data_IF_976039703560
#
_entry.id   IF_976039703560
#
_cell.length_a   1.000
_cell.length_b   1.000
_cell.length_c   1.000
_cell.angle_alpha   90.00
_cell.angle_beta   90.00
_cell.angle_gamma   90.00
#
_symmetry.space_group_name_H-M   'P 1'
#
loop_
_entity.id
_entity.type
_entity.pdbx_description
1 polymer ?
#
# COMPACT_ATOMS: atom_id res chain seq x y z
N UNK A 1 0.56 -7.85 -11.66
CA UNK A 1 1.96 -8.22 -12.83
C UNK A 1 3.12 -7.37 -12.67
N UNK A 2 4.27 -8.15 -13.05
CA UNK A 2 5.47 -7.78 -12.40
C UNK A 2 6.29 -7.40 -14.17
N UNK A 3 6.75 -6.29 -14.36
CA UNK A 3 7.65 -6.60 -15.52
C UNK A 3 8.82 -5.47 -15.33
N UNK A 4 10.26 -5.66 -15.99
CA UNK A 4 11.44 -5.23 -15.73
C UNK A 4 11.84 -3.94 -16.50
N UNK A 5 12.11 -4.87 -18.20
CA UNK A 5 12.33 -3.43 -19.29
C UNK A 5 10.58 -3.74 -19.69
N UNK A 6 10.02 -3.53 -19.72
CA UNK A 6 8.15 -2.99 -20.01
C UNK A 6 7.20 -2.26 -19.78
N UNK A 7 6.54 -1.99 -20.17
CA UNK A 7 5.50 -1.13 -20.01
C UNK A 7 4.34 -2.47 -19.49
N UNK A 8 3.68 -2.20 -18.13
CA UNK A 8 2.67 -3.17 -17.90
C UNK A 8 1.31 -2.16 -17.83
N UNK A 9 0.79 -3.20 -18.60
CA UNK A 9 -0.48 -2.26 -18.89
C UNK A 9 -1.78 -3.32 -19.34
N UNK A 10 -3.09 -3.01 -18.78
CA UNK A 10 -4.10 -3.68 -19.22
C UNK A 10 -4.35 -5.14 -18.27
N UNK A 11 -3.47 -4.44 -17.17
CA UNK A 11 -3.12 -5.88 -15.80
C UNK A 11 -4.80 -5.48 -14.86
N UNK A 12 -5.54 -6.66 -14.32
CA UNK A 12 -6.36 -6.38 -13.04
C UNK A 12 -5.87 -7.60 -11.88
N UNK A 13 -5.88 -6.91 -10.98
CA UNK A 13 -6.03 -7.68 -9.72
C UNK A 13 -7.17 -7.51 -8.76
N UNK A 14 -8.00 -8.93 -8.56
CA UNK A 14 -9.36 -8.67 -7.87
C UNK A 14 -9.47 -9.93 -6.77
N UNK A 15 -9.21 -8.88 -5.81
CA UNK A 15 -9.99 -9.31 -4.60
C UNK A 15 -11.38 -10.15 -4.32
N UNK A 16 -11.67 -11.09 -4.65
CA UNK A 16 -13.15 -11.43 -4.79
C UNK A 16 -14.18 -11.47 -3.58
N UNK A 17 -15.30 -11.50 -3.87
CA UNK A 17 -16.16 -11.20 -3.02
C UNK A 17 -15.84 -12.07 -1.30
N UNK A 18 -16.57 -11.63 -0.33
CA UNK A 18 -15.90 -12.70 1.40
C UNK A 18 -14.45 -12.90 0.90
N UNK A 19 -13.49 -12.72 0.17
CA UNK A 19 -12.10 -13.00 0.29
C UNK A 19 -11.26 -12.10 1.72
N UNK A 20 -10.89 -12.91 1.90
CA UNK A 20 -9.64 -12.29 2.94
C UNK A 20 -8.04 -12.90 2.46
N UNK A 21 -7.35 -11.76 2.90
CA UNK A 21 -5.97 -11.68 2.52
C UNK A 21 -5.45 -11.07 3.76
N UNK A 22 -4.45 -11.72 4.38
CA UNK A 22 -3.03 -11.30 5.00
C UNK A 22 -2.13 -11.28 4.62
N UNK A 23 -0.83 -10.12 4.56
CA UNK A 23 0.03 -9.45 3.91
C UNK A 23 1.15 -9.36 5.02
N UNK A 24 2.70 -9.35 5.41
CA UNK A 24 3.78 -9.35 6.18
C UNK A 24 3.75 -10.68 6.95
N UNK A 25 4.53 -10.59 8.62
CA UNK A 25 4.74 -11.38 9.18
C UNK A 25 4.63 -11.22 10.51
N UNK A 26 3.71 -12.05 11.27
CA UNK A 26 3.25 -11.87 12.69
C UNK A 26 4.55 -12.72 12.82
N UNK A 27 4.82 -11.89 14.15
CA UNK A 27 6.16 -12.86 15.19
C UNK A 27 6.95 -13.75 14.77
N UNK A 28 7.59 -13.66 13.82
CA UNK A 28 8.41 -14.79 13.35
C UNK A 28 9.96 -14.04 13.15
N UNK A 29 11.02 -14.40 14.16
CA UNK A 29 11.89 -13.14 14.25
C UNK A 29 13.14 -13.92 12.92
N UNK A 30 12.92 -14.88 12.56
CA UNK A 30 13.52 -16.05 11.37
C UNK A 30 13.94 -15.57 10.48
N UNK A 31 12.97 -14.66 9.87
CA UNK A 31 12.29 -14.53 8.75
C UNK A 31 12.87 -13.21 8.12
N UNK A 32 14.13 -13.26 7.16
CA UNK A 32 14.96 -12.15 6.46
C UNK A 32 13.58 -11.52 5.45
N UNK A 33 12.19 -11.19 5.53
CA UNK A 33 11.84 -10.84 4.40
C UNK A 33 11.74 -9.24 4.77
N UNK A 34 12.69 -8.66 3.33
CA UNK A 34 13.35 -7.27 2.52
C UNK A 34 11.42 -6.56 2.08
N UNK A 35 11.10 -5.69 2.45
CA UNK A 35 10.45 -5.21 1.75
C UNK A 35 8.91 -5.00 2.30
N UNK A 36 8.06 -3.85 2.15
CA UNK A 36 6.73 -3.23 2.19
C UNK A 36 5.70 -4.29 1.93
N UNK A 37 4.45 -4.73 2.43
CA UNK A 37 3.78 -5.37 1.88
C UNK A 37 2.55 -4.12 1.13
N UNK A 38 2.72 -5.20 -0.46
CA UNK A 38 1.83 -4.47 -1.49
C UNK A 38 0.79 -5.18 -2.16
N UNK A 39 -0.03 -5.03 -1.61
CA UNK A 39 -1.26 -5.30 -2.94
C UNK A 39 -1.55 -4.03 -3.53
N UNK A 40 -1.14 -4.89 -5.24
CA UNK A 40 -0.86 -4.34 -6.64
C UNK A 40 -1.31 -4.51 -7.90
N UNK A 41 -1.78 -3.47 -8.57
CA UNK A 41 -3.04 -4.12 -9.81
C UNK A 41 -1.60 -4.40 -10.99
N UNK A 42 -0.41 -3.74 -11.11
CA UNK A 42 0.47 -3.59 -11.97
C UNK A 42 1.68 -3.28 -11.15
N UNK A 43 2.80 -3.73 -11.46
CA UNK A 43 4.16 -3.08 -11.14
C UNK A 43 5.40 -3.00 -12.05
N UNK A 44 5.81 -2.21 -13.10
CA UNK A 44 7.01 -2.16 -13.94
C UNK A 44 8.22 -1.84 -13.29
N UNK A 45 9.52 -1.49 -13.47
CA UNK A 45 10.51 -1.47 -12.94
C UNK A 45 11.26 -0.22 -14.32
N UNK A 46 11.27 -0.56 -15.40
CA UNK A 46 11.63 0.54 -16.35
C UNK A 46 10.26 0.48 -17.47
N UNK A 47 9.52 1.53 -17.69
CA UNK A 47 8.35 1.43 -18.43
C UNK A 47 7.15 1.96 -17.90
N UNK A 48 6.11 2.63 -18.40
CA UNK A 48 4.84 2.93 -18.18
C UNK A 48 3.71 1.73 -17.18
N UNK A 49 2.94 2.28 -16.37
CA UNK A 49 2.37 1.46 -15.71
C UNK A 49 0.89 2.09 -16.26
N UNK A 50 0.17 1.79 -17.05
CA UNK A 50 -0.90 2.20 -17.90
C UNK A 50 -2.40 1.21 -17.58
N UNK A 51 -3.55 1.72 -17.42
CA UNK A 51 -4.81 1.16 -17.56
C UNK A 51 -5.04 -0.30 -16.58
N UNK A 52 -4.29 -0.18 -15.30
CA UNK A 52 -3.97 -1.31 -14.64
C UNK A 52 -4.94 -1.13 -13.22
N UNK A 53 -5.59 -2.34 -12.89
CA UNK A 53 -6.58 -1.67 -12.19
C UNK A 53 -6.46 -3.21 -10.48
N UNK A 54 -6.85 -2.26 -9.57
CA UNK A 54 -6.85 -3.21 -8.38
C UNK A 54 -8.83 -3.13 -7.98
N UNK A 55 -9.63 -4.18 -7.57
CA UNK A 55 -10.75 -4.43 -6.96
C UNK A 55 -10.77 -4.74 -6.23
N UNK A 56 -11.05 -4.54 -5.08
CA UNK A 56 -11.24 -5.19 -3.46
C UNK A 56 -13.16 -5.07 -3.94
N UNK A 57 -13.52 -6.01 -3.38
CA UNK A 57 -15.27 -6.71 -3.76
C UNK A 57 -16.08 -6.28 -2.31
N UNK A 58 -16.99 -6.77 -2.18
CA UNK A 58 -17.77 -6.33 -0.91
C UNK A 58 -17.57 -7.65 -0.18
N UNK A 59 -17.61 -6.95 0.64
CA UNK A 59 -17.34 -8.57 2.07
C UNK A 59 -15.71 -8.79 2.61
N UNK A 60 -15.03 -8.07 1.30
CA UNK A 60 -13.57 -8.83 1.85
C UNK A 60 -12.87 -7.77 2.46
N UNK A 61 -11.67 -8.78 2.77
CA UNK A 61 -10.89 -8.04 4.20
C UNK A 61 -9.25 -8.28 3.73
N UNK A 62 -8.54 -6.91 4.10
CA UNK A 62 -7.28 -7.15 4.11
C UNK A 62 -6.58 -6.87 4.91
N UNK A 63 -4.95 -7.22 5.57
CA UNK A 63 -4.78 -7.46 7.15
C UNK A 63 -3.65 -6.80 6.53
N UNK A 64 -2.93 -5.96 6.94
CA UNK A 64 -1.12 -6.12 6.79
C UNK A 64 -0.57 -5.68 8.31
N UNK A 65 0.66 -6.32 8.43
CA UNK A 65 1.58 -6.03 9.12
C UNK A 65 2.57 -5.47 8.77
N UNK A 66 2.84 -4.15 9.27
CA UNK A 66 3.39 -3.24 8.73
C UNK A 66 4.78 -3.08 9.67
N UNK A 67 5.83 -3.80 10.28
CA UNK A 67 6.17 -4.40 11.18
C UNK A 67 7.46 -5.71 10.49
N UNK A 68 8.73 -5.92 10.81
CA UNK A 68 9.44 -6.69 10.31
C UNK A 68 10.02 -6.89 11.82
N UNK A 69 10.14 -7.95 12.37
CA UNK A 69 10.44 -8.50 13.59
C UNK A 69 12.42 -9.10 13.14
N UNK A 70 12.90 -8.12 13.84
CA UNK A 70 14.39 -8.29 13.70
C UNK A 70 15.47 -8.09 15.07
N UNK A 71 16.73 -9.10 15.34
CA UNK A 71 17.86 -8.77 15.89
C UNK A 71 18.38 -7.08 15.76
N UNK A 72 18.55 -6.81 16.70
CA UNK A 72 19.65 -5.55 17.06
C UNK A 72 21.24 -6.59 17.08
N UNK A 73 22.46 -5.27 17.03
CA UNK A 73 23.56 -6.19 16.66
C UNK A 73 23.91 -6.66 18.28
N UNK A 74 23.08 -6.10 19.55
CA UNK A 74 22.98 -7.16 20.57
C UNK A 74 22.41 -8.55 20.93
N UNK A 75 21.37 -8.58 19.71
CA UNK A 75 20.63 -9.70 19.64
C UNK A 75 19.70 -9.74 20.01
N UNK A 76 19.01 -7.98 21.12
CA UNK A 76 17.69 -7.94 21.09
C UNK A 76 16.84 -8.16 20.40
N UNK A 77 15.49 -8.12 20.37
CA UNK A 77 14.37 -8.21 19.37
C UNK A 77 14.13 -6.94 19.57
N UNK A 78 14.25 -6.48 17.80
CA UNK A 78 13.59 -5.15 17.49
C UNK A 78 12.75 -5.16 16.56
N UNK A 79 12.12 -4.27 15.54
CA UNK A 79 11.25 -4.01 14.50
C UNK A 79 11.96 -3.27 13.51
N UNK A 80 11.53 -3.26 12.09
CA UNK A 80 11.60 -2.62 11.31
C UNK A 80 10.61 -1.81 10.67
N UNK A 81 9.77 -0.81 10.90
CA UNK A 81 8.73 -0.51 10.14
C UNK A 81 8.62 -0.32 8.55
N UNK A 82 7.41 -0.73 8.76
CA UNK A 82 7.25 -0.92 6.84
C UNK A 82 6.04 0.24 6.75
N UNK A 83 5.90 0.50 5.54
CA UNK A 83 4.66 1.57 4.76
C UNK A 83 4.00 0.06 4.10
N UNK A 84 2.58 0.04 4.19
CA UNK A 84 2.01 -0.80 3.20
C UNK A 84 1.24 0.20 2.36
N UNK A 85 1.26 -0.64 1.31
CA UNK A 85 0.74 0.26 -0.39
C UNK A 85 -0.13 -0.98 -0.83
N UNK A 86 -1.30 0.11 -0.83
CA UNK A 86 -2.14 -0.42 -2.06
C UNK A 86 -2.44 0.10 -3.23
N UNK A 87 -2.08 -0.38 -4.35
CA UNK A 87 -1.32 0.72 -5.69
C UNK A 87 -2.04 0.13 -6.72
N UNK A 88 -3.25 0.83 -7.74
CA UNK A 88 -3.62 0.09 -9.10
C UNK A 88 -2.68 -0.03 -10.06
N UNK A 89 -1.52 1.03 -10.29
CA UNK A 89 -0.48 0.54 -10.99
C UNK A 89 0.89 1.36 -10.07
N UNK A 90 1.88 0.95 -10.57
CA UNK A 90 3.37 1.51 -10.36
C UNK A 90 4.32 1.52 -10.98
N UNK A 91 4.89 1.96 -11.19
CA UNK A 91 5.95 2.41 -12.07
C UNK A 91 7.67 3.04 -11.19
N UNK A 92 8.50 2.37 -11.22
CA UNK A 92 9.97 2.86 -10.42
C UNK A 92 10.34 4.24 -11.34
N UNK A 93 10.33 3.95 -12.76
CA UNK A 93 11.23 5.06 -13.52
C UNK A 93 9.99 4.90 -14.86
N UNK A 94 8.87 5.24 -15.06
CA UNK A 94 7.86 5.37 -15.87
C UNK A 94 6.46 6.51 -15.80
N UNK A 95 5.83 6.65 -16.41
CA UNK A 95 4.51 7.19 -16.23
C UNK A 95 3.73 6.42 -15.85
N UNK A 96 2.76 6.87 -14.77
CA UNK A 96 1.61 5.69 -14.67
C UNK A 96 0.34 6.53 -14.94
N UNK A 97 -0.56 6.00 -15.65
CA UNK A 97 -1.43 6.43 -16.17
C UNK A 97 -3.11 5.68 -16.37
N UNK A 98 -4.00 6.46 -16.29
CA UNK A 98 -5.14 5.69 -16.29
C UNK A 98 -5.45 4.41 -14.95
N UNK A 99 -4.46 4.58 -14.02
CA UNK A 99 -4.41 3.00 -13.28
C UNK A 99 -5.70 3.16 -12.10
N UNK A 100 -6.66 2.27 -11.39
CA UNK A 100 -7.91 2.71 -11.04
C UNK A 100 -7.51 1.41 -9.85
N UNK A 101 -8.17 2.05 -8.56
CA UNK A 101 -8.40 1.03 -7.12
C UNK A 101 -10.05 0.97 -7.16
N UNK A 102 -10.74 0.72 -6.96
CA UNK A 102 -11.98 0.40 -6.54
C UNK A 102 -12.22 -0.85 -5.27
N UNK A 103 -12.85 0.04 -4.29
CA UNK A 103 -13.15 -0.52 -3.19
C UNK A 103 -14.58 -0.51 -2.74
N UNK A 104 -15.07 -1.53 -2.27
CA UNK A 104 -16.65 -1.56 -2.35
C UNK A 104 -16.51 -2.79 -0.94
N UNK A 105 -17.18 -1.98 0.05
CA UNK A 105 -17.81 -2.56 1.16
C UNK A 105 -17.00 -3.48 1.81
N UNK A 106 -15.74 -3.13 2.01
CA UNK A 106 -14.36 -4.06 2.19
C UNK A 106 -13.85 -3.35 3.88
N UNK A 107 -13.14 -4.56 4.45
CA UNK A 107 -12.59 -3.89 5.40
C UNK A 107 -11.19 -3.86 5.44
N UNK A 108 -10.61 -3.05 6.03
CA UNK A 108 -8.86 -3.28 5.82
C UNK A 108 -8.37 -2.75 7.11
N UNK A 109 -7.59 -3.20 7.68
CA UNK A 109 -7.03 -3.87 8.82
C UNK A 109 -5.29 -3.71 9.10
N UNK A 110 -4.88 -2.48 9.75
CA UNK A 110 -3.32 -2.67 9.28
C UNK A 110 -3.15 -3.16 10.81
N UNK A 111 -1.40 -3.04 11.21
CA UNK A 111 -1.51 -3.63 12.31
C UNK A 111 0.08 -3.01 12.54
N UNK A 112 0.67 -2.41 13.32
CA UNK A 112 1.74 -1.88 13.37
C UNK A 112 2.31 -2.55 14.22
N UNK A 113 4.08 -2.24 15.01
CA UNK A 113 4.44 -2.83 15.53
C UNK A 113 4.31 -2.78 17.13
N UNK A 114 4.24 -3.71 18.30
CA UNK A 114 3.80 -3.55 19.27
C UNK A 114 5.06 -3.12 20.34
N UNK A 115 4.64 -2.41 21.69
CA UNK A 115 5.41 -2.03 22.80
C UNK A 115 6.45 -1.07 22.53
N UNK A 116 6.35 -0.41 23.34
CA UNK A 116 8.11 0.86 24.14
C UNK A 116 8.40 1.62 23.20
N UNK A 117 8.65 1.95 22.05
CA UNK A 117 9.32 3.17 21.43
C UNK A 117 7.89 3.52 20.30
N UNK A 118 8.87 5.19 19.82
CA UNK A 118 8.13 5.28 18.85
C UNK A 118 7.75 4.10 17.52
N UNK A 119 6.48 4.22 16.96
CA UNK A 119 6.36 3.13 16.27
C UNK A 119 4.97 3.64 15.24
N UNK A 120 5.60 3.81 13.64
CA UNK A 120 4.93 4.11 12.82
C UNK A 120 3.66 2.66 11.93
N UNK A 121 2.89 3.17 11.78
CA UNK A 121 1.46 2.54 11.37
C UNK A 121 1.41 3.31 9.87
N UNK A 122 1.44 3.13 8.69
CA UNK A 122 1.11 3.31 7.42
C UNK A 122 0.87 2.80 6.25
N UNK A 123 -0.30 3.11 6.21
CA UNK A 123 -0.76 2.64 4.59
C UNK A 123 -0.43 4.02 3.44
N UNK A 124 -0.35 3.60 2.56
CA UNK A 124 -0.65 4.39 1.18
C UNK A 124 -1.22 3.85 0.00
N UNK A 125 -2.43 4.48 0.13
CA UNK A 125 -3.48 3.56 -0.77
C UNK A 125 -3.72 4.94 -2.47
N UNK A 126 -3.03 4.64 -3.12
CA UNK A 126 -3.19 5.00 -4.64
C UNK A 126 -3.38 4.17 -5.70
N UNK A 127 -4.15 5.09 -6.69
CA UNK A 127 -3.95 4.34 -7.59
C UNK A 127 -3.03 4.52 -9.24
N UNK A 128 -2.45 5.84 -8.86
CA UNK A 128 -1.42 5.49 -9.48
C UNK A 128 -0.07 6.30 -8.77
N UNK A 129 1.10 5.19 -8.86
CA UNK A 129 1.96 5.74 -7.69
C UNK A 129 3.54 5.44 -8.71
N UNK A 130 4.40 6.68 -8.73
CA UNK A 130 5.60 6.59 -9.40
C UNK A 130 6.77 6.76 -7.49
N UNK A 131 7.63 5.91 -8.07
CA UNK A 131 8.71 5.59 -7.12
C UNK A 131 9.58 5.55 -7.51
N UNK A 132 10.10 7.08 -7.79
CA UNK A 132 11.43 7.16 -8.38
C UNK A 132 11.88 8.64 -7.69
N UNK A 133 13.36 8.45 -6.85
CA UNK A 133 13.94 9.72 -6.40
C UNK A 133 14.47 10.52 -7.49
N UNK A 134 14.60 9.83 -8.84
CA UNK A 134 16.03 10.88 -9.48
C UNK A 134 15.06 11.17 -11.07
N UNK A 135 14.07 11.05 -11.58
CA UNK A 135 13.37 11.51 -12.20
C UNK A 135 12.17 12.34 -12.35
N UNK A 136 12.60 13.70 -12.64
CA UNK A 136 11.42 14.76 -12.75
C UNK A 136 10.07 14.85 -13.66
N UNK A 137 10.27 14.18 -14.81
CA UNK A 137 10.25 14.28 -15.69
C UNK A 137 8.64 13.17 -15.88
N UNK A 138 8.66 12.20 -15.22
CA UNK A 138 7.62 11.21 -15.11
C UNK A 138 6.09 11.59 -14.52
N UNK A 139 5.43 11.50 -15.10
CA UNK A 139 4.17 12.05 -14.61
C UNK A 139 2.89 10.93 -14.10
N UNK A 140 1.87 11.11 -12.53
CA UNK A 140 1.07 10.21 -12.21
C UNK A 140 -0.28 11.00 -12.84
N UNK A 141 -0.89 10.36 -13.66
CA UNK A 141 -2.10 11.21 -14.66
C UNK A 141 -3.06 10.28 -14.79
N UNK A 142 -4.23 11.02 -14.36
CA UNK A 142 -5.68 10.52 -15.08
C UNK A 142 -6.08 9.61 -13.97
N UNK A 143 -5.60 9.08 -12.92
CA UNK A 143 -5.92 7.80 -12.46
C UNK A 143 -6.93 7.77 -11.25
N UNK A 144 -7.39 6.83 -10.86
CA UNK A 144 -8.82 7.04 -10.39
C UNK A 144 -9.07 5.92 -8.70
N UNK A 145 -8.96 7.00 -7.66
CA UNK A 145 -9.51 5.89 -6.50
C UNK A 145 -10.98 6.00 -6.26
N UNK A 146 -11.72 5.46 -6.28
CA UNK A 146 -13.25 4.74 -6.05
C UNK A 146 -13.39 4.04 -5.17
N UNK A 147 -13.83 4.56 -4.36
CA UNK A 147 -14.76 4.25 -2.63
C UNK A 147 -15.98 4.29 -2.41
N UNK A 148 -16.35 2.99 -2.33
CA UNK A 148 -17.91 3.16 -1.96
C UNK A 148 -18.30 2.51 -0.57
N UNK A 149 -17.76 2.69 0.39
CA UNK A 149 -17.86 1.96 1.54
C UNK A 149 -16.77 1.22 1.88
N UNK A 150 -16.15 1.35 3.09
CA UNK A 150 -14.38 1.29 3.16
C UNK A 150 -14.49 1.17 4.97
N UNK A 151 -14.16 0.46 5.60
CA UNK A 151 -13.40 0.23 6.78
C UNK A 151 -12.01 0.01 6.92
N UNK A 152 -11.54 1.06 8.00
CA UNK A 152 -10.19 1.23 8.01
C UNK A 152 -9.87 1.02 9.54
N UNK A 153 -9.30 0.14 10.20
CA UNK A 153 -8.88 0.22 11.77
C UNK A 153 -7.62 0.02 11.07
N UNK A 154 -6.98 0.47 12.34
CA UNK A 154 -5.04 0.93 12.58
C UNK A 154 -5.13 0.65 13.92
N UNK A 155 -3.97 -0.52 14.23
CA UNK A 155 -3.81 -0.96 15.38
C UNK A 155 -2.38 -0.71 15.63
N UNK A 156 -1.80 -0.50 16.61
CA UNK A 156 -0.32 -0.18 16.93
C UNK A 156 0.27 -1.50 17.45
N UNK A 157 -0.33 -2.24 17.78
CA UNK A 157 0.00 -3.84 18.62
C UNK A 157 -0.68 -4.76 17.74
N UNK A 158 -0.31 -6.24 17.84
CA UNK A 158 -1.20 -7.30 17.58
C UNK A 158 -2.41 -7.17 18.38
N UNK A 159 -2.40 -7.11 19.49
CA UNK A 159 -3.26 -7.23 20.84
C UNK A 159 -3.97 -5.98 20.97
N UNK A 160 -4.30 -4.98 19.90
CA UNK A 160 -5.47 -4.08 19.73
C UNK A 160 -5.25 -3.06 21.33
N UNK A 161 -4.40 -3.23 22.16
CA UNK A 161 -3.80 -2.26 23.10
C UNK A 161 -3.77 -0.60 22.89
N UNK A 162 -3.99 0.47 23.78
CA UNK A 162 -4.08 1.59 23.90
C UNK A 162 -2.69 1.99 23.10
N UNK A 163 -2.73 2.87 22.27
CA UNK A 163 -1.02 3.54 22.22
C UNK A 163 -0.33 3.47 22.50
N UNK A 164 1.32 3.35 22.43
CA UNK A 164 2.20 4.04 23.07
C UNK A 164 2.58 5.88 23.35
N UNK A 165 3.19 6.54 23.81
CA UNK A 165 3.42 7.64 23.62
C UNK A 165 4.11 7.54 22.43
N UNK A 166 4.43 8.78 21.62
CA UNK A 166 5.17 8.89 20.35
C UNK A 166 4.65 7.87 19.02
N UNK A 167 3.70 7.06 18.97
CA UNK A 167 3.07 6.41 18.05
C UNK A 167 2.24 7.20 17.25
N UNK A 168 2.98 6.99 15.99
CA UNK A 168 1.96 7.46 14.33
C UNK A 168 1.20 6.46 13.69
N UNK A 169 -0.26 6.92 13.38
CA UNK A 169 -0.97 5.95 12.40
C UNK A 169 -1.10 7.11 11.58
N UNK A 170 -1.35 6.86 10.43
CA UNK A 170 -1.43 7.21 9.21
C UNK A 170 -2.16 6.66 8.25
N UNK A 171 -3.05 7.27 7.00
CA UNK A 171 -3.59 6.30 5.92
C UNK A 171 -3.56 8.00 4.82
N UNK A 172 -3.06 7.58 3.70
CA UNK A 172 -3.11 8.56 2.60
C UNK A 172 -3.80 8.11 1.57
N UNK A 173 -4.86 8.86 1.07
CA UNK A 173 -5.91 8.48 0.13
C UNK A 173 -5.84 9.16 -1.16
N UNK A 174 -5.19 8.58 -2.28
CA UNK A 174 -4.76 9.25 -3.26
C UNK A 174 -4.93 9.08 -4.88
N UNK A 175 -5.75 9.79 -5.49
CA UNK A 175 -5.85 9.39 -7.17
C UNK A 175 -4.57 9.19 -7.65
N UNK A 176 -3.30 9.47 -7.63
CA UNK A 176 -1.98 9.57 -7.38
C UNK A 176 -0.92 10.15 -7.18
N UNK A 177 -0.02 9.82 -6.73
CA UNK A 177 1.28 10.29 -6.53
C UNK A 177 2.40 10.19 -7.36
N UNK A 178 3.53 11.27 -6.58
CA UNK A 178 5.22 11.13 -7.23
C UNK A 178 5.75 11.50 -6.59
N UNK A 179 7.15 10.75 -6.26
CA UNK A 179 8.37 11.46 -5.62
C UNK A 179 9.20 13.10 -5.88
N UNK A 180 8.84 12.87 -7.13
CA UNK A 180 10.04 14.27 -7.68
C UNK A 180 9.00 14.38 -9.20
N UNK A 181 8.24 13.72 -9.38
CA UNK A 181 7.45 14.09 -10.81
C UNK A 181 6.18 14.93 -10.82
N UNK A 182 5.09 14.88 -11.70
CA UNK A 182 4.05 15.63 -11.52
C UNK A 182 2.93 14.48 -11.06
N UNK A 183 1.57 15.13 -10.64
CA UNK A 183 0.42 14.45 -10.73
C UNK A 183 -0.65 15.37 -11.05
N UNK A 184 -1.40 14.69 -12.26
CA UNK A 184 -2.01 15.68 -12.92
C UNK A 184 -3.63 14.92 -13.29
N UNK A 185 -4.50 15.59 -13.25
CA UNK A 185 -5.67 15.23 -13.44
C UNK A 185 -6.36 13.87 -12.73
N UNK A 186 -5.75 13.25 -11.51
CA UNK A 186 -6.05 12.24 -10.81
C UNK A 186 -6.88 12.49 -9.97
N UNK A 187 -8.63 12.08 -9.82
CA UNK A 187 -9.65 12.00 -8.63
C UNK A 187 -9.83 11.15 -7.81
N UNK A 188 -10.15 11.12 -6.70
CA UNK A 188 -10.92 10.12 -5.81
C UNK A 188 -11.98 10.88 -5.59
N UNK A 189 -13.18 9.29 -5.74
CA UNK A 189 -14.01 9.86 -5.23
C UNK A 189 -14.36 8.96 -4.41
N UNK A 190 -14.69 9.50 -2.99
CA UNK A 190 -15.68 8.47 -1.91
C UNK A 190 -16.88 8.85 -1.16
N UNK A 191 -17.95 7.98 -1.64
CA UNK A 191 -19.23 7.68 -1.47
C UNK A 191 -19.59 7.56 -0.38
N UNK A 192 -19.39 6.86 0.75
CA UNK A 192 -19.48 6.20 1.94
C UNK A 192 -18.37 6.36 2.23
N UNK A 193 -18.81 6.80 3.94
CA UNK A 193 -17.74 6.63 4.58
C UNK A 193 -18.26 6.58 6.23
#
# INVERSE_FOLDING_TARGET
>A
TFTHYSNASYNQTILQKDAHISMGVENTYDLALNGSPYLIGAITTYGDSTNNSLNIKAGSSVEFFTFLPKKDKNGNNTFDERITHLVGGLAYQGNVKNNKIFIKDANMIIHGPSKAYASLAAAHISAGYIDSESDKNFQASKNLLDIDSFNLDMYMNHDKQPLAYNSVLFADFLGGKTEQGQALDNTINIKRY
#
